data_IF_105554300962
#
_entry.id   IF_105554300962
#
_cell.length_a   1.000
_cell.length_b   1.000
_cell.length_c   1.000
_cell.angle_alpha   90.00
_cell.angle_beta   90.00
_cell.angle_gamma   90.00
#
_symmetry.space_group_name_H-M   'P 1'
#
loop_
_entity.id
_entity.type
_entity.pdbx_description
1 polymer ?
#
# COMPACT_ATOMS: atom_id res chain seq x y z
N UNK A 1 17.09 -5.37 9.56
CA UNK A 1 15.44 -5.62 9.87
C UNK A 1 14.76 -6.65 9.87
N UNK A 2 14.21 -6.64 10.12
CA UNK A 2 13.38 -8.20 10.06
C UNK A 2 12.24 -8.36 9.00
N UNK A 3 11.63 -8.98 8.33
CA UNK A 3 10.83 -9.44 7.09
C UNK A 3 9.00 -8.13 7.98
N UNK A 4 8.73 -8.30 8.95
CA UNK A 4 7.83 -7.83 9.58
C UNK A 4 8.20 -6.53 9.96
N UNK A 5 9.47 -5.67 10.34
CA UNK A 5 9.71 -4.53 10.32
C UNK A 5 9.69 -3.71 9.03
N UNK A 6 10.01 -4.53 7.64
CA UNK A 6 9.73 -3.84 6.78
C UNK A 6 8.40 -3.11 6.21
N UNK A 7 7.59 -4.51 6.68
CA UNK A 7 5.99 -4.25 6.27
C UNK A 7 5.36 -2.77 7.13
N UNK A 8 5.77 -2.71 8.52
CA UNK A 8 5.33 -1.53 9.58
C UNK A 8 6.22 -0.47 8.72
N UNK A 9 7.50 0.01 8.28
CA UNK A 9 7.87 1.01 7.91
C UNK A 9 7.55 1.42 6.64
N UNK A 10 7.27 0.16 5.81
CA UNK A 10 5.98 1.03 4.44
C UNK A 10 4.93 1.53 4.98
N UNK A 11 4.44 0.58 5.91
CA UNK A 11 2.91 1.29 6.24
C UNK A 11 3.13 2.74 7.42
N UNK A 12 3.58 2.97 7.78
CA UNK A 12 3.94 4.15 9.01
C UNK A 12 4.97 5.54 7.89
N UNK A 13 5.48 5.10 6.99
CA UNK A 13 5.68 6.39 5.70
C UNK A 13 4.19 6.10 5.03
N UNK A 14 3.91 5.48 4.11
CA UNK A 14 2.70 6.01 3.87
C UNK A 14 1.74 6.54 4.26
N UNK A 15 1.31 6.40 5.74
CA UNK A 15 0.53 6.80 6.32
C UNK A 15 1.04 8.60 6.60
N UNK A 16 2.40 8.76 7.04
CA UNK A 16 2.59 9.99 7.07
C UNK A 16 2.55 11.12 5.69
N UNK A 17 3.07 10.22 4.94
CA UNK A 17 2.80 10.63 3.41
C UNK A 17 1.84 11.26 3.04
N UNK A 18 0.56 10.09 3.52
CA UNK A 18 -0.44 10.15 2.52
C UNK A 18 -1.20 11.64 3.57
N UNK A 19 -0.92 11.95 5.02
CA UNK A 19 -2.02 13.10 5.94
C UNK A 19 -0.83 14.15 5.15
N UNK A 20 0.41 14.58 4.57
CA UNK A 20 1.12 15.19 4.27
C UNK A 20 0.53 15.76 3.57
N UNK A 21 0.65 15.16 2.06
CA UNK A 21 0.54 15.55 1.02
C UNK A 21 -1.18 15.47 0.29
N UNK A 22 -2.04 14.31 0.87
CA UNK A 22 -3.41 13.72 0.80
C UNK A 22 -3.41 12.92 -0.25
N UNK A 23 -2.45 12.77 -0.74
CA UNK A 23 -2.19 11.80 -1.87
C UNK A 23 -2.83 9.70 -1.60
N UNK A 24 -3.13 8.84 -2.43
CA UNK A 24 -3.54 8.15 -1.86
C UNK A 24 -2.28 7.08 -2.54
N UNK A 25 -2.27 6.04 -1.10
CA UNK A 25 -1.00 5.15 -1.17
C UNK A 25 -2.07 3.07 -1.22
N UNK A 26 -1.12 3.05 -2.08
CA UNK A 26 -1.64 1.45 -3.03
C UNK A 26 -0.68 0.39 -2.13
N UNK A 27 -1.34 -0.67 -1.47
CA UNK A 27 -0.49 -1.66 -1.28
C UNK A 27 -0.49 -2.96 -1.88
N UNK A 28 0.01 -3.92 -2.41
CA UNK A 28 -0.35 -5.04 -3.51
C UNK A 28 0.60 -5.73 -2.65
N UNK A 29 -0.03 -7.12 -1.81
CA UNK A 29 0.80 -7.74 -1.29
C UNK A 29 0.41 -9.41 -1.51
N UNK A 30 1.07 -10.22 -1.60
CA UNK A 30 1.08 -11.78 -1.98
C UNK A 30 0.02 -12.26 -1.22
N UNK A 31 0.16 -12.09 -0.25
CA UNK A 31 -0.55 -12.96 1.10
C UNK A 31 -1.99 -11.80 1.95
N UNK A 32 -2.74 -12.55 2.41
CA UNK A 32 -4.17 -11.59 3.10
C UNK A 32 -3.32 -11.55 4.57
N UNK A 33 -2.61 -12.21 4.86
CA UNK A 33 -1.64 -12.01 6.44
C UNK A 33 -0.85 -11.08 6.47
N UNK A 34 -0.12 -10.81 5.55
CA UNK A 34 0.87 -9.64 5.44
C UNK A 34 0.17 -8.38 4.89
N UNK A 35 -1.02 -7.74 4.20
CA UNK A 35 -1.59 -7.06 4.10
C UNK A 35 -2.71 -6.85 5.18
N UNK A 36 -3.21 -7.64 5.93
CA UNK A 36 -3.97 -7.34 7.07
C UNK A 36 -2.83 -6.91 8.55
N UNK A 37 -1.35 -7.68 8.65
CA UNK A 37 -0.24 -6.63 9.40
C UNK A 37 -0.20 -5.12 8.89
N UNK A 38 -0.04 -5.01 7.66
CA UNK A 38 -0.04 -3.55 7.03
C UNK A 38 -1.43 -2.84 7.90
N UNK A 39 -2.39 -2.81 7.20
CA UNK A 39 -3.38 -2.18 7.91
C UNK A 39 -3.79 -2.14 8.79
N UNK A 40 -3.34 -3.20 9.82
CA UNK A 40 -3.59 -3.53 11.19
C UNK A 40 -2.83 -2.02 11.81
N UNK A 41 -1.55 -2.20 11.62
CA UNK A 41 -0.44 -1.45 11.97
C UNK A 41 -0.72 0.21 11.33
N UNK A 42 -1.22 0.48 10.25
CA UNK A 42 -1.77 2.00 10.24
C UNK A 42 -2.81 2.30 10.95
N UNK A 43 -3.80 1.45 11.09
CA UNK A 43 -4.63 1.26 12.29
C UNK A 43 -4.43 1.82 13.54
N UNK A 44 -3.29 1.48 14.11
CA UNK A 44 -2.55 1.54 15.19
C UNK A 44 -1.85 2.82 15.16
N UNK A 45 -1.29 3.14 14.37
CA UNK A 45 -0.50 4.22 14.15
C UNK A 45 -1.66 5.59 14.07
N UNK A 46 -2.22 5.69 13.00
CA UNK A 46 -3.54 6.18 13.35
C UNK A 46 -4.46 6.73 14.16
N UNK A 47 -4.82 5.28 15.09
CA UNK A 47 -5.28 5.90 16.59
C UNK A 47 -4.20 6.42 16.92
N UNK A 48 -3.22 6.41 17.64
CA UNK A 48 -2.09 7.50 18.20
C UNK A 48 -1.79 8.54 18.06
N UNK A 49 -2.42 8.96 16.84
CA UNK A 49 -2.11 9.92 16.89
C UNK A 49 -3.71 10.41 16.81
N UNK A 50 -4.88 10.19 17.29
CA UNK A 50 -6.21 10.17 17.91
C UNK A 50 -6.78 10.48 16.60
N UNK A 51 -6.39 9.51 15.31
CA UNK A 51 -7.79 9.39 14.08
C UNK A 51 -8.55 8.49 13.91
N UNK A 52 -9.82 8.29 14.33
CA UNK A 52 -10.82 7.39 14.14
C UNK A 52 -11.00 6.96 12.94
N UNK A 53 -9.94 5.80 11.83
CA UNK A 53 -10.16 5.39 10.79
C UNK A 53 -10.44 4.15 11.17
N UNK A 54 -11.06 3.70 9.65
CA UNK A 54 -11.20 2.34 9.37
C UNK A 54 -11.51 1.80 8.31
N UNK A 55 -11.91 0.29 7.74
CA UNK A 55 -11.94 -0.25 6.64
C UNK A 55 -10.88 -0.23 5.73
N UNK A 56 -11.04 -0.65 4.68
CA UNK A 56 -10.85 -1.22 3.30
C UNK A 56 -10.79 -0.34 2.04
N UNK A 57 -11.17 1.03 1.26
CA UNK A 57 -9.58 1.14 2.00
C UNK A 57 -10.40 2.26 3.45
N UNK A 58 -9.23 2.20 3.91
CA UNK A 58 -8.88 3.59 5.16
C UNK A 58 -8.94 5.03 4.28
N UNK A 59 -9.91 5.67 4.82
CA UNK A 59 -9.87 6.83 4.48
C UNK A 59 -9.61 8.23 5.08
N UNK A 60 -8.92 8.85 4.86
CA UNK A 60 -8.34 10.10 5.97
C UNK A 60 -8.93 11.18 6.07
N UNK A 61 -9.10 12.18 6.67
CA UNK A 61 -9.95 13.23 7.02
C UNK A 61 -8.85 14.33 5.98
N UNK A 62 -8.64 14.66 5.04
CA UNK A 62 -8.18 14.91 3.92
C UNK A 62 -8.16 14.16 2.47
N UNK A 63 -9.07 13.54 3.14
CA UNK A 63 -9.57 12.88 1.51
C UNK A 63 -8.34 11.59 1.02
N UNK A 64 -7.27 11.95 1.43
CA UNK A 64 -6.42 10.69 1.35
C UNK A 64 -7.22 9.21 1.21
N UNK A 65 -6.44 8.19 0.56
CA UNK A 65 -7.22 7.16 0.69
C UNK A 65 -5.78 5.70 0.89
N UNK A 66 -5.76 4.73 1.62
CA UNK A 66 -4.45 3.89 2.00
C UNK A 66 -5.33 2.44 1.33
N UNK A 67 -5.05 2.09 0.46
CA UNK A 67 -5.88 1.07 -0.49
C UNK A 67 -4.76 -0.18 -0.06
N UNK A 68 -5.26 -1.47 0.07
CA UNK A 68 -4.91 -2.51 0.43
C UNK A 68 -5.35 -3.86 -0.12
N UNK A 69 -4.66 -4.15 -1.36
CA UNK A 69 -4.93 -5.49 -2.43
C UNK A 69 -4.32 -6.39 -2.14
N UNK A 70 -4.58 -7.52 -3.14
CA UNK A 70 -4.33 -9.01 -3.22
C UNK A 70 -3.96 -9.22 -4.36
N UNK A 71 -3.23 -10.31 -5.25
CA UNK A 71 -2.16 -10.32 -6.37
C UNK A 71 -3.80 -11.04 -7.18
N UNK A 72 -4.65 -11.88 -6.67
CA UNK A 72 -5.63 -12.17 -6.89
C UNK A 72 -7.03 -11.23 -6.39
N UNK A 73 -6.75 -10.52 -6.21
CA UNK A 73 -8.16 -9.31 -6.15
C UNK A 73 -8.74 -9.17 -7.51
N UNK A 74 -10.16 -9.77 -8.10
CA UNK A 74 -11.04 -8.71 -8.93
C UNK A 74 -10.99 -7.28 -9.36
N UNK A 75 -10.63 -6.67 -8.38
CA UNK A 75 -10.70 -5.04 -8.04
C UNK A 75 -9.53 -4.25 -8.29
N UNK A 76 -8.01 -5.21 -9.05
CA UNK A 76 -7.23 -3.99 -8.94
C UNK A 76 -7.21 -2.94 -9.66
N UNK A 77 -8.32 -2.58 -10.85
CA UNK A 77 -8.06 -1.61 -11.63
C UNK A 77 -9.00 -0.11 -11.07
N UNK A 78 -8.30 0.90 -11.15
CA UNK A 78 -8.73 2.02 -11.03
C UNK A 78 -8.38 2.95 -10.20
N UNK A 79 -7.70 2.52 -9.66
CA UNK A 79 -6.38 2.98 -8.07
C UNK A 79 -5.76 4.18 -8.94
N UNK A 80 -5.29 5.21 -8.57
CA UNK A 80 -4.05 5.95 -8.71
C UNK A 80 -3.77 6.83 -7.36
N UNK A 81 -2.20 6.70 -7.02
CA UNK A 81 -1.48 7.12 -5.90
C UNK A 81 -0.05 6.21 -5.89
N UNK A 82 0.39 6.42 -5.05
CA UNK A 82 2.03 5.55 -4.42
C UNK A 82 1.68 4.48 -4.10
N UNK A 83 3.12 3.55 -4.92
CA UNK A 83 2.28 2.06 -4.91
C UNK A 83 3.40 1.20 -4.02
N UNK A 84 3.22 0.03 -3.67
CA UNK A 84 3.76 -0.78 -2.73
C UNK A 84 3.45 -2.25 -3.26
N UNK A 85 4.54 -2.51 -4.27
CA UNK A 85 4.17 -4.24 -4.73
C UNK A 85 5.23 -4.89 -3.76
N UNK A 86 4.50 -6.12 -3.08
CA UNK A 86 5.20 -6.47 -1.22
C UNK A 86 4.94 -7.95 -1.98
N UNK A 87 6.54 -8.24 -1.91
CA UNK A 87 6.31 -10.29 -1.85
C UNK A 87 5.55 -10.59 -3.00
N UNK A 88 4.97 -10.03 -4.10
CA UNK A 88 3.62 -10.26 -4.92
C UNK A 88 4.50 -10.33 -6.41
N UNK A 89 5.45 -10.05 -6.59
CA UNK A 89 6.27 -11.09 -7.69
C UNK A 89 7.18 -11.55 -7.85
N UNK A 90 7.42 -12.13 -8.96
CA UNK A 90 9.51 -12.85 -9.36
C UNK A 90 8.91 -12.94 -10.74
N UNK A 91 10.38 -13.82 -11.55
CA UNK A 91 10.39 -13.91 -12.64
C UNK A 91 9.13 -13.90 -13.70
N UNK A 92 8.46 -14.68 -13.00
CA UNK A 92 7.14 -15.66 -14.48
C UNK A 92 6.42 -14.35 -14.30
N UNK A 93 6.04 -13.58 -13.26
CA UNK A 93 4.72 -12.57 -13.49
C UNK A 93 5.42 -11.13 -13.36
N UNK A 94 6.42 -10.75 -13.09
CA UNK A 94 7.15 -9.25 -13.11
C UNK A 94 6.40 -8.36 -13.88
N UNK A 95 6.51 -8.71 -15.35
CA UNK A 95 5.97 -7.73 -16.28
C UNK A 95 4.70 -7.37 -15.93
N UNK A 96 3.66 -8.47 -15.74
CA UNK A 96 2.53 -8.49 -15.47
C UNK A 96 2.11 -7.00 -14.35
N UNK A 97 3.09 -7.58 -13.18
CA UNK A 97 2.59 -6.57 -11.53
C UNK A 97 3.84 -5.07 -12.15
N UNK A 98 4.51 -5.25 -12.67
CA UNK A 98 5.07 -3.89 -13.00
C UNK A 98 4.14 -2.98 -13.74
N UNK A 99 3.51 -3.68 -14.84
CA UNK A 99 2.61 -2.71 -16.04
C UNK A 99 1.00 -2.24 -15.19
N UNK A 100 0.84 -3.48 -14.30
CA UNK A 100 -0.24 -3.00 -13.11
C UNK A 100 0.17 -1.30 -12.31
N UNK A 101 1.51 -1.79 -11.68
CA UNK A 101 1.91 -0.88 -10.83
C UNK A 101 2.04 0.35 -11.77
N UNK A 102 2.87 0.20 -12.44
CA UNK A 102 2.71 1.54 -13.24
C UNK A 102 1.43 2.41 -14.15
N UNK A 103 0.66 1.59 -13.84
CA UNK A 103 -0.47 2.45 -14.32
C UNK A 103 -1.73 3.20 -12.93
N UNK A 104 -1.34 2.32 -12.11
CA UNK A 104 -1.50 3.36 -10.58
C UNK A 104 -0.73 4.34 -10.46
N UNK A 105 1.01 4.61 -11.10
CA UNK A 105 1.70 5.42 -10.69
C UNK A 105 1.82 5.84 -11.87
N UNK A 106 0.69 6.30 -12.75
CA UNK A 106 0.97 6.93 -14.34
C UNK A 106 1.38 8.76 -13.82
N UNK A 107 1.09 9.27 -12.76
CA UNK A 107 0.90 10.63 -12.80
C UNK A 107 2.45 10.39 -11.95
N UNK A 108 3.52 11.69 -12.86
CA UNK A 108 4.93 11.65 -12.25
C UNK A 108 5.28 12.01 -10.85
N UNK A 109 4.26 12.65 -10.00
CA UNK A 109 4.40 12.96 -8.89
C UNK A 109 4.08 11.53 -7.99
N UNK A 110 3.72 10.28 -8.43
CA UNK A 110 3.89 8.95 -7.93
C UNK A 110 4.62 7.93 -8.04
N UNK A 111 5.00 7.57 -6.62
CA UNK A 111 5.94 6.84 -6.91
C UNK A 111 5.72 5.38 -6.53
N UNK A 112 6.59 4.20 -7.31
CA UNK A 112 6.51 2.73 -7.00
C UNK A 112 7.49 1.94 -6.21
N UNK A 113 6.88 1.36 -5.32
CA UNK A 113 7.95 0.91 -5.00
C UNK A 113 7.74 -0.76 -4.89
N UNK A 114 8.89 -1.68 -5.29
CA UNK A 114 8.74 -3.24 -5.37
C UNK A 114 9.97 -4.04 -4.82
N UNK A 115 9.52 -4.54 -3.61
CA UNK A 115 9.98 -5.25 -2.55
C UNK A 115 9.53 -7.03 -2.18
N UNK A 116 10.88 -7.22 -2.47
CA UNK A 116 10.66 -8.79 -2.37
C UNK A 116 11.71 -9.39 -1.43
N UNK A 117 11.47 -10.36 -0.39
CA UNK A 117 12.17 -11.17 0.41
C UNK A 117 11.70 -12.37 0.54
N UNK A 118 13.23 -13.30 0.28
CA UNK A 118 13.67 -14.54 0.48
C UNK A 118 13.06 -15.48 1.93
#
# INVERSE_FOLDING_TARGET
MNKNEMLYHFGEKALNDAMLTGDNHIFLSATPLQSEMIRKHVLHLASSQGLTVKGNPIVLPNGAMLVFLLTNSETMGGWSGHAYAINCFDETNFSYIHKLVSAWTADIKYHSVFYSFE
#
